data_IF_197994315119
#
_entry.id   IF_197994315119
#
_cell.length_a   1.000
_cell.length_b   1.000
_cell.length_c   1.000
_cell.angle_alpha   90.00
_cell.angle_beta   90.00
_cell.angle_gamma   90.00
#
_symmetry.space_group_name_H-M   'P 1'
#
loop_
_entity.id
_entity.type
_entity.pdbx_description
1 polymer ?
#
# COMPACT_ATOMS: atom_id res chain seq x y z
N UNK A 1 -13.73 -17.60 22.70
CA UNK A 1 -13.44 -16.47 22.75
C UNK A 1 -14.95 -15.77 22.92
N UNK A 2 -15.22 -15.25 23.98
CA UNK A 2 -16.69 -14.41 24.04
C UNK A 2 -16.70 -13.50 23.00
N UNK A 3 -17.30 -12.59 22.37
CA UNK A 3 -17.99 -11.84 21.21
C UNK A 3 -17.77 -10.29 21.68
N UNK A 4 -18.03 -10.32 23.35
CA UNK A 4 -17.77 -8.87 23.70
C UNK A 4 -16.25 -8.83 24.17
N UNK A 5 -14.78 -9.90 23.93
CA UNK A 5 -13.61 -9.64 24.61
C UNK A 5 -13.28 -9.33 22.62
N UNK A 6 -13.70 -10.18 21.66
CA UNK A 6 -13.29 -9.55 20.27
C UNK A 6 -13.76 -8.10 19.89
N UNK A 7 -14.94 -7.62 20.58
CA UNK A 7 -15.13 -6.12 19.98
C UNK A 7 -14.82 -5.23 20.93
N UNK A 8 -14.30 -5.69 22.25
CA UNK A 8 -13.35 -4.81 23.27
C UNK A 8 -11.62 -4.63 22.83
N UNK A 9 -11.09 -5.59 21.61
CA UNK A 9 -9.69 -5.66 21.01
C UNK A 9 -10.07 -4.81 19.79
N UNK A 10 -11.20 -4.74 19.01
CA UNK A 10 -11.26 -3.62 17.87
C UNK A 10 -11.47 -2.74 18.47
N UNK A 11 -12.15 -1.94 19.96
CA UNK A 11 -11.48 -0.71 20.17
C UNK A 11 -10.76 -0.03 20.14
N UNK A 12 -9.72 -1.44 20.79
CA UNK A 12 -8.35 -1.11 21.47
C UNK A 12 -7.73 0.12 20.27
N UNK A 13 -6.72 0.93 20.89
CA UNK A 13 -5.93 1.64 20.82
C UNK A 13 -4.52 0.96 20.55
N UNK A 14 -4.24 -0.43 20.61
CA UNK A 14 -3.24 -0.75 20.52
C UNK A 14 -3.39 -1.67 18.70
N UNK A 15 -2.69 -0.94 18.23
CA UNK A 15 -2.99 -1.70 16.92
C UNK A 15 -2.67 -3.09 16.84
N UNK A 16 -1.73 -4.40 17.32
CA UNK A 16 -1.49 -5.43 17.23
C UNK A 16 -2.76 -6.58 17.69
N UNK A 17 -3.31 -5.63 18.75
CA UNK A 17 -4.68 -5.92 18.97
C UNK A 17 -5.90 -6.48 18.28
N UNK A 18 -5.95 -5.48 17.35
CA UNK A 18 -7.22 -4.83 16.58
C UNK A 18 -6.84 -5.48 15.90
N UNK A 19 -5.50 -5.81 14.88
CA UNK A 19 -4.93 -6.84 14.08
C UNK A 19 -5.24 -8.04 14.76
N UNK A 20 -4.94 -8.58 15.53
CA UNK A 20 -5.11 -10.15 16.27
C UNK A 20 -6.57 -10.23 16.21
N UNK A 21 -7.48 -9.26 16.81
CA UNK A 21 -8.89 -9.81 16.61
C UNK A 21 -9.61 -9.86 15.87
N UNK A 22 -9.30 -9.34 14.00
CA UNK A 22 -9.66 -9.57 12.66
C UNK A 22 -8.95 -10.50 12.33
N UNK A 23 -7.75 -10.99 12.61
CA UNK A 23 -7.21 -12.09 12.49
C UNK A 23 -8.24 -13.31 12.78
N UNK A 24 -8.60 -13.53 14.05
CA UNK A 24 -9.40 -14.15 15.05
C UNK A 24 -11.01 -14.08 13.85
N UNK A 25 -11.44 -13.07 13.86
CA UNK A 25 -12.50 -13.18 13.34
C UNK A 25 -12.51 -13.82 11.65
N UNK A 26 -11.97 -13.72 10.51
CA UNK A 26 -11.24 -13.85 9.68
C UNK A 26 -11.05 -15.22 9.62
N UNK A 27 -10.63 -15.79 10.28
CA UNK A 27 -9.95 -17.68 11.00
C UNK A 27 -11.56 -18.40 11.15
N UNK A 28 -12.50 -17.52 12.32
CA UNK A 28 -13.84 -18.41 12.72
C UNK A 28 -14.48 -17.85 11.38
N UNK A 29 -14.51 -17.53 10.65
CA UNK A 29 -15.41 -17.37 9.18
C UNK A 29 -15.17 -18.41 8.16
N UNK A 30 -13.64 -18.74 7.98
CA UNK A 30 -13.34 -19.62 7.22
C UNK A 30 -13.67 -20.80 7.88
N UNK A 31 -13.35 -20.94 9.48
CA UNK A 31 -14.00 -22.36 9.40
C UNK A 31 -15.76 -22.45 9.01
N UNK A 32 -15.95 -21.98 9.45
CA UNK A 32 -17.51 -21.76 9.45
C UNK A 32 -17.98 -22.10 7.71
N UNK A 33 -16.97 -21.09 7.05
CA UNK A 33 -17.17 -22.08 5.97
C UNK A 33 -17.12 -22.89 4.84
N UNK A 34 -15.58 -23.32 5.43
CA UNK A 34 -15.23 -24.89 4.99
C UNK A 34 -15.91 -25.73 5.69
N UNK A 35 -16.38 -25.93 7.09
CA UNK A 35 -17.59 -26.84 7.96
C UNK A 35 -18.77 -27.01 7.18
N UNK A 36 -19.07 -25.75 6.24
CA UNK A 36 -20.58 -25.42 5.65
C UNK A 36 -20.27 -26.02 4.35
N UNK A 37 -18.85 -26.11 3.82
CA UNK A 37 -18.73 -26.83 2.60
C UNK A 37 -18.88 -28.28 2.70
N UNK A 38 -17.96 -28.81 3.32
CA UNK A 38 -17.42 -30.26 4.27
C UNK A 38 -19.08 -30.35 4.23
N UNK A 39 -20.13 -30.04 4.77
CA UNK A 39 -21.26 -30.27 5.36
C UNK A 39 -21.98 -30.62 3.92
N UNK A 40 -21.89 -29.75 2.44
CA UNK A 40 -22.47 -29.25 1.75
C UNK A 40 -21.89 -30.15 0.08
N UNK A 41 -20.78 -31.06 0.34
CA UNK A 41 -19.92 -31.65 -0.06
C UNK A 41 -20.65 -33.06 -0.16
N UNK A 42 -21.97 -33.70 0.64
CA UNK A 42 -23.28 -34.48 0.46
C UNK A 42 -23.73 -34.20 -0.66
N UNK A 43 -23.96 -32.92 -1.38
CA UNK A 43 -25.08 -32.27 -1.75
C UNK A 43 -24.51 -31.36 -3.14
N UNK A 44 -24.04 -32.02 -4.25
CA UNK A 44 -23.59 -31.42 -5.22
C UNK A 44 -23.94 -30.37 -6.15
N UNK A 45 -25.08 -30.23 -5.79
CA UNK A 45 -25.98 -29.28 -6.65
C UNK A 45 -25.33 -27.73 -5.79
N UNK A 46 -25.95 -27.69 -4.49
CA UNK A 46 -25.71 -26.60 -4.55
C UNK A 46 -24.28 -25.93 -4.11
N UNK A 47 -22.98 -26.83 -4.31
CA UNK A 47 -21.82 -25.88 -4.48
C UNK A 47 -21.84 -24.68 -5.64
N UNK A 48 -22.08 -24.68 -6.89
CA UNK A 48 -22.05 -23.37 -7.48
C UNK A 48 -22.76 -22.20 -7.00
N UNK A 49 -23.80 -22.50 -5.69
CA UNK A 49 -24.83 -21.35 -5.31
C UNK A 49 -23.79 -20.78 -4.16
N UNK A 50 -23.01 -21.75 -3.49
CA UNK A 50 -22.48 -21.16 -2.21
C UNK A 50 -21.08 -20.56 -2.58
N UNK A 51 -20.23 -20.71 -3.96
CA UNK A 51 -19.33 -19.94 -4.55
C UNK A 51 -19.90 -19.14 -4.94
N UNK A 52 -20.84 -18.52 -5.43
CA UNK A 52 -21.76 -17.32 -6.01
C UNK A 52 -21.95 -16.30 -4.93
N UNK A 53 -22.19 -17.21 -3.92
CA UNK A 53 -22.49 -16.09 -2.61
C UNK A 53 -21.33 -15.79 -1.91
N UNK A 54 -20.06 -16.86 -1.99
CA UNK A 54 -18.72 -16.28 -1.28
C UNK A 54 -18.70 -15.54 -1.73
N UNK A 55 -18.35 -15.30 -3.55
CA UNK A 55 -17.82 -14.38 -4.41
C UNK A 55 -18.16 -13.20 -4.26
N UNK A 56 -19.45 -13.43 -3.99
CA UNK A 56 -20.40 -11.77 -3.59
C UNK A 56 -20.34 -11.39 -2.04
N UNK A 57 -20.06 -12.26 -1.20
CA UNK A 57 -19.82 -11.85 0.08
C UNK A 57 -18.63 -11.04 -0.26
N UNK A 58 -17.28 -11.69 -1.17
CA UNK A 58 -15.87 -11.08 -1.09
C UNK A 58 -15.91 -10.05 -1.96
N UNK A 59 -16.83 -9.95 -3.11
CA UNK A 59 -17.04 -8.63 -4.11
C UNK A 59 -17.90 -7.97 -3.84
N UNK A 60 -18.84 -7.92 -3.22
CA UNK A 60 -19.79 -6.64 -2.67
C UNK A 60 -19.57 -6.16 -1.62
N UNK A 61 -18.22 -7.02 -0.89
CA UNK A 61 -17.71 -6.06 0.21
C UNK A 61 -16.66 -5.15 -0.75
N UNK A 62 -15.99 -5.01 -1.30
CA UNK A 62 -15.38 -4.50 -2.56
C UNK A 62 -16.41 -3.42 -3.14
N UNK A 63 -17.41 -3.79 -3.57
CA UNK A 63 -18.05 -2.78 -4.05
C UNK A 63 -18.83 -1.78 -3.40
N UNK A 64 -19.29 -2.24 -1.95
CA UNK A 64 -19.76 -1.42 -0.58
C UNK A 64 -18.61 -0.55 -0.02
N UNK A 65 -17.10 -1.33 -0.18
CA UNK A 65 -15.84 -0.38 0.16
C UNK A 65 -15.65 0.74 -1.07
N UNK A 66 -16.01 0.82 -2.19
CA UNK A 66 -15.88 1.38 -3.28
C UNK A 66 -17.29 2.67 -4.13
N UNK A 67 -18.22 2.50 -3.11
CA UNK A 67 -19.69 2.76 -3.23
C UNK A 67 -19.67 3.50 -2.38
N UNK A 68 -19.06 3.42 -0.81
CA UNK A 68 -18.46 4.06 0.37
C UNK A 68 -17.65 5.10 0.12
N UNK A 69 -16.84 4.93 -0.59
CA UNK A 69 -15.13 5.77 -0.73
C UNK A 69 -16.28 6.67 -1.74
N UNK A 70 -16.96 6.30 -2.97
CA UNK A 70 -17.18 7.80 -3.46
C UNK A 70 -18.04 7.85 -2.85
N UNK A 71 -18.97 7.72 -2.07
CA UNK A 71 -19.98 8.79 -1.66
C UNK A 71 -19.76 9.27 -0.29
N UNK A 72 -18.85 9.05 0.70
CA UNK A 72 -18.77 9.78 1.73
C UNK A 72 -17.69 10.70 1.61
N UNK A 73 -16.80 10.93 0.33
CA UNK A 73 -15.78 12.07 0.36
C UNK A 73 -14.80 11.37 1.65
N UNK A 74 -13.95 10.59 1.51
CA UNK A 74 -13.27 10.06 3.20
C UNK A 74 -12.34 10.90 3.15
N UNK A 75 -13.14 11.91 4.64
CA UNK A 75 -12.07 13.03 4.97
C UNK A 75 -11.05 12.57 5.34
N UNK A 76 -10.29 11.70 5.25
CA UNK A 76 -8.97 11.77 5.74
C UNK A 76 -8.65 11.01 4.63
N UNK A 77 -7.67 12.02 3.92
CA UNK A 77 -6.59 11.37 2.88
C UNK A 77 -5.48 9.57 2.71
N UNK A 78 -5.51 9.37 4.07
CA UNK A 78 -4.56 8.86 4.30
C UNK A 78 -4.96 7.49 4.52
N UNK A 79 -6.33 7.31 5.26
CA UNK A 79 -6.95 6.41 5.24
C UNK A 79 -7.59 5.85 3.63
N UNK A 80 -7.43 7.02 2.86
CA UNK A 80 -8.12 6.94 0.98
C UNK A 80 -6.97 5.97 0.50
N UNK A 81 -5.78 6.60 1.03
CA UNK A 81 -4.47 5.79 0.14
C UNK A 81 -4.54 4.44 0.53
N UNK A 82 -4.45 4.38 1.66
CA UNK A 82 -4.49 2.82 2.55
C UNK A 82 -5.20 1.54 2.10
N UNK A 83 -6.57 2.24 1.49
CA UNK A 83 -7.56 1.56 1.19
C UNK A 83 -7.73 1.19 -0.55
N UNK A 84 -6.89 2.32 -1.08
CA UNK A 84 -6.80 2.32 -2.18
C UNK A 84 -5.53 1.22 -2.75
N UNK A 85 -4.34 1.41 -1.78
CA UNK A 85 -3.17 0.50 -1.93
C UNK A 85 -3.56 -1.00 -2.08
N UNK A 86 -4.64 -1.17 -0.84
CA UNK A 86 -5.28 -2.73 -1.01
C UNK A 86 -6.20 -2.96 -1.64
N UNK A 87 -6.87 -1.93 -2.66
CA UNK A 87 -7.29 -2.85 -3.28
C UNK A 87 -7.11 -2.80 -4.69
N UNK A 88 -5.65 -1.80 -5.12
CA UNK A 88 -4.99 -2.26 -6.14
C UNK A 88 -3.99 -3.44 -5.88
N UNK A 89 -3.80 -3.51 -4.74
CA UNK A 89 -3.15 -4.99 -4.62
C UNK A 89 -3.29 -6.39 -4.56
N UNK A 90 -4.96 -6.38 -3.84
CA UNK A 90 -6.18 -7.49 -4.18
C UNK A 90 -6.75 -7.75 -5.51
N UNK A 91 -6.73 -6.61 -6.03
CA UNK A 91 -7.96 -6.36 -7.01
C UNK A 91 -6.92 -5.80 -8.45
N UNK A 92 -7.68 -6.39 -9.70
CA UNK A 92 -6.75 -5.41 -11.01
C UNK A 92 -7.50 -4.75 -11.34
N UNK A 93 -8.51 -3.94 -10.46
CA UNK A 93 -9.19 -2.74 -10.60
C UNK A 93 -8.42 -1.39 -10.60
N UNK A 94 -7.93 -0.58 -12.20
CA UNK A 94 -7.60 -0.13 -12.25
C UNK A 94 -7.49 1.50 -12.11
N UNK A 95 -9.02 1.69 -11.82
CA UNK A 95 -9.92 3.20 -11.16
C UNK A 95 -8.83 3.62 -9.71
N UNK A 96 -8.33 2.64 -8.93
CA UNK A 96 -7.26 3.32 -7.80
C UNK A 96 -6.16 3.66 -7.92
N UNK A 97 -5.90 3.20 -9.18
CA UNK A 97 -4.30 3.64 -9.63
C UNK A 97 -4.24 5.21 -9.52
N UNK A 98 -5.28 5.60 -9.53
CA UNK A 98 -5.37 7.11 -10.41
C UNK A 98 -5.43 8.16 -8.28
N UNK A 99 -5.97 7.34 -7.70
CA UNK A 99 -5.57 7.30 -6.30
C UNK A 99 -4.32 7.67 -5.77
N UNK A 100 -3.96 6.80 -5.88
CA UNK A 100 -2.62 6.34 -5.47
C UNK A 100 -1.39 7.54 -6.01
N UNK A 101 -1.66 7.32 -7.53
CA UNK A 101 -0.63 8.34 -8.10
C UNK A 101 -0.98 9.81 -8.15
N UNK A 102 -2.08 9.93 -7.42
CA UNK A 102 -2.34 11.70 -6.95
C UNK A 102 -2.08 11.83 -5.78
N UNK A 103 -1.92 10.86 -4.51
CA UNK A 103 -1.25 10.99 -3.50
C UNK A 103 0.63 11.38 -4.07
N UNK A 104 1.25 10.23 -4.54
CA UNK A 104 2.41 9.92 -4.86
C UNK A 104 3.02 11.41 -5.63
N UNK A 105 1.96 11.79 -6.30
CA UNK A 105 2.67 13.19 -7.00
C UNK A 105 2.79 14.47 -5.94
N UNK A 106 1.53 14.38 -4.97
CA UNK A 106 1.27 15.47 -3.60
C UNK A 106 1.99 15.61 -2.76
N UNK A 107 2.48 14.15 -2.33
CA UNK A 107 3.09 14.23 -0.91
C UNK A 107 3.98 13.91 -1.10
N UNK A 108 4.95 13.51 0.27
CA UNK A 108 6.32 13.35 0.44
C UNK A 108 6.23 12.61 2.08
N UNK A 109 6.02 11.31 2.21
CA UNK A 109 5.37 10.48 3.30
C UNK A 109 6.25 9.23 2.93
N UNK A 110 5.77 8.68 4.04
CA UNK A 110 5.88 7.32 4.20
C UNK A 110 5.24 6.22 2.96
N UNK A 111 3.73 7.02 3.33
CA UNK A 111 2.57 6.55 2.09
C UNK A 111 3.12 6.36 0.85
N UNK A 112 3.99 7.68 -0.03
CA UNK A 112 4.27 7.84 -1.13
C UNK A 112 5.14 6.69 -1.58
N UNK A 113 6.16 6.69 -0.71
CA UNK A 113 6.88 5.32 -1.13
C UNK A 113 6.62 3.71 -1.14
N UNK A 114 5.40 3.36 -0.39
CA UNK A 114 4.40 2.36 -1.07
C UNK A 114 3.65 2.50 -2.30
N UNK A 115 3.14 3.88 -2.33
CA UNK A 115 2.81 4.14 -3.28
C UNK A 115 3.39 3.85 -4.11
N UNK A 116 4.70 4.36 -4.87
CA UNK A 116 5.58 4.38 -5.87
C UNK A 116 5.94 2.64 -6.34
N UNK A 117 5.48 1.75 -4.99
CA UNK A 117 6.09 0.17 -5.32
C UNK A 117 5.18 0.19 -5.66
N UNK A 118 4.08 0.00 -5.62
CA UNK A 118 2.62 -0.58 -6.18
C UNK A 118 2.43 -0.06 -7.60
N UNK A 119 2.99 1.39 -8.06
CA UNK A 119 2.80 1.99 -9.69
C UNK A 119 4.09 1.48 -10.02
N UNK A 120 5.03 1.03 -9.71
CA UNK A 120 6.27 0.38 -10.33
C UNK A 120 5.63 -1.03 -10.75
N UNK A 121 4.88 -2.06 -9.86
CA UNK A 121 4.69 -3.25 -10.15
C UNK A 121 3.82 -3.11 -11.05
N UNK A 122 2.87 -2.43 -10.87
CA UNK A 122 1.56 -2.26 -12.02
C UNK A 122 2.28 -1.71 -13.54
N UNK A 123 3.43 -1.51 -13.52
CA UNK A 123 3.91 -0.72 -14.75
C UNK A 123 2.81 0.28 -15.34
N UNK A 124 2.57 1.07 -14.76
CA UNK A 124 1.88 2.51 -15.03
C UNK A 124 3.08 3.69 -15.68
N UNK A 125 2.65 3.79 -16.44
CA UNK A 125 3.58 4.84 -17.10
C UNK A 125 3.68 5.72 -16.99
N UNK A 126 4.79 6.87 -17.68
CA UNK A 126 5.34 8.02 -16.72
C UNK A 126 5.73 8.05 -15.27
N UNK A 127 5.90 6.87 -14.91
CA UNK A 127 6.23 6.85 -13.12
C UNK A 127 7.73 7.32 -13.12
N UNK A 128 8.93 6.95 -13.86
CA UNK A 128 9.86 7.43 -14.27
C UNK A 128 10.39 8.67 -13.67
N UNK A 129 9.12 9.53 -14.92
CA UNK A 129 9.15 10.80 -14.83
C UNK A 129 8.66 11.78 -13.44
N UNK A 130 8.23 10.87 -12.61
CA UNK A 130 7.31 11.56 -11.63
C UNK A 130 8.76 11.26 -10.10
N UNK A 131 9.48 10.06 -10.33
CA UNK A 131 10.21 9.91 -9.70
C UNK A 131 11.69 11.02 -9.87
N UNK A 132 11.72 10.95 -11.26
CA UNK A 132 12.61 12.57 -11.57
C UNK A 132 12.77 13.44 -11.02
N UNK A 133 11.02 14.23 -11.19
CA UNK A 133 10.63 15.04 -10.66
C UNK A 133 10.81 15.07 -8.85
N UNK A 134 10.06 14.03 -8.54
CA UNK A 134 10.77 14.33 -7.10
C UNK A 134 12.36 14.23 -6.26
N UNK A 135 13.37 13.72 -7.48
CA UNK A 135 14.34 14.09 -7.15
C UNK A 135 15.55 15.01 -7.50
N UNK A 136 14.47 15.68 -8.35
CA UNK A 136 15.02 16.97 -8.37
C UNK A 136 14.54 18.04 -7.29
N UNK A 137 13.18 18.01 -6.88
CA UNK A 137 12.88 19.19 -5.81
C UNK A 137 13.29 18.22 -4.37
N UNK A 138 14.06 17.03 -4.05
CA UNK A 138 14.49 16.79 -3.19
C UNK A 138 15.85 17.17 -2.63
N UNK A 139 16.11 17.81 -1.05
CA UNK A 139 16.98 18.39 -0.76
C UNK A 139 17.87 17.33 -0.34
N UNK A 140 18.80 17.68 -0.66
CA UNK A 140 20.19 16.13 -0.69
C UNK A 140 21.10 16.64 0.79
N UNK A 141 20.02 15.90 1.36
CA UNK A 141 20.40 16.07 3.13
C UNK A 141 20.74 14.80 3.86
N UNK A 142 21.41 14.29 4.90
CA UNK A 142 21.46 12.93 5.76
C UNK A 142 20.34 12.70 5.94
N UNK A 143 19.46 13.66 6.46
CA UNK A 143 17.49 13.41 6.88
C UNK A 143 16.82 12.37 5.69
N UNK A 144 16.97 13.10 4.25
CA UNK A 144 16.48 13.13 3.11
C UNK A 144 16.97 11.35 2.38
N UNK A 145 18.51 10.70 3.06
CA UNK A 145 18.88 10.17 2.28
C UNK A 145 18.66 8.67 2.07
N UNK A 146 17.57 8.36 3.00
CA UNK A 146 17.18 6.93 2.35
C UNK A 146 15.73 7.01 1.67
N UNK A 147 15.10 8.01 1.27
CA UNK A 147 14.01 8.48 0.10
C UNK A 147 14.59 9.03 -0.70
N UNK A 148 16.44 9.21 -1.21
CA UNK A 148 16.89 9.82 -1.99
C UNK A 148 17.39 8.38 -2.73
N UNK A 149 17.73 7.46 -1.36
CA UNK A 149 18.44 5.84 -1.95
C UNK A 149 16.75 5.04 -2.92
N UNK A 150 16.10 5.46 -2.28
CA UNK A 150 14.47 4.74 -2.60
C UNK A 150 13.98 5.00 -4.22
N UNK A 151 14.62 6.54 -4.19
CA UNK A 151 14.07 7.05 -5.54
C UNK A 151 15.15 6.19 -6.69
N UNK A 152 16.25 6.18 -6.47
CA UNK A 152 17.55 5.81 -6.98
C UNK A 152 17.39 4.64 -7.23
N UNK A 153 17.11 3.60 -6.89
CA UNK A 153 16.61 2.20 -6.29
C UNK A 153 15.49 1.71 -7.28
N UNK A 154 14.39 2.40 -7.14
CA UNK A 154 13.39 2.50 -8.19
C UNK A 154 13.70 2.95 -9.28
N UNK A 155 14.64 3.71 -9.96
CA UNK A 155 14.93 4.44 -11.53
C UNK A 155 15.99 3.20 -12.11
N UNK A 156 16.67 2.69 -10.88
CA UNK A 156 17.63 1.48 -11.48
C UNK A 156 16.60 -0.03 -12.01
N UNK A 157 15.45 -0.03 -11.09
CA UNK A 157 14.33 -1.15 -11.15
C UNK A 157 13.88 -0.96 -12.70
N UNK A 158 13.82 0.24 -12.51
CA UNK A 158 13.06 0.86 -14.42
C UNK A 158 14.18 0.75 -15.69
N UNK A 159 15.47 0.32 -15.08
CA UNK A 159 16.31 0.89 -16.18
C UNK A 159 16.71 2.10 -16.33
N UNK A 160 16.42 3.23 -16.04
CA UNK A 160 16.04 4.84 -16.24
C UNK A 160 17.44 4.94 -16.16
N UNK A 161 18.62 5.80 -16.90
CA UNK A 161 19.09 6.54 -16.81
C UNK A 161 19.26 7.75 -16.00
N UNK A 162 20.04 8.10 -14.71
CA UNK A 162 19.96 9.15 -13.90
C UNK A 162 20.29 10.89 -14.66
N UNK A 163 19.37 11.49 -14.66
CA UNK A 163 19.62 13.20 -14.97
C UNK A 163 21.13 13.78 -15.14
N UNK A 164 21.48 14.14 -15.86
CA UNK A 164 22.91 14.80 -15.34
C UNK A 164 22.62 15.68 -14.18
N UNK A 165 21.49 16.93 -14.05
CA UNK A 165 21.64 17.42 -13.20
C UNK A 165 21.69 17.09 -11.67
N UNK A 166 21.21 15.59 -11.53
CA UNK A 166 20.83 15.17 -10.33
C UNK A 166 22.20 14.34 -10.25
N UNK A 167 22.64 13.66 -11.38
CA UNK A 167 23.94 13.06 -10.74
C UNK A 167 25.05 14.28 -10.25
N UNK A 168 25.33 15.31 -10.64
CA UNK A 168 25.59 16.73 -10.24
C UNK A 168 25.28 16.46 -8.83
N UNK A 169 24.26 16.52 -8.38
CA UNK A 169 23.58 16.69 -7.12
C UNK A 169 23.80 15.63 -6.15
N UNK A 170 23.99 14.32 -6.50
CA UNK A 170 24.53 13.60 -5.71
C UNK A 170 26.21 13.02 -5.05
N UNK A 171 26.88 13.63 -6.51
CA UNK A 171 28.05 13.67 -6.75
C UNK A 171 28.82 14.81 -5.57
N UNK A 172 28.28 15.77 -5.76
CA UNK A 172 28.12 17.01 -4.28
C UNK A 172 27.71 16.49 -2.74
N UNK A 173 26.81 15.85 -2.81
CA UNK A 173 26.17 15.73 -1.34
C UNK A 173 27.25 14.58 -1.03
N UNK A 174 27.55 13.47 -1.83
CA UNK A 174 28.58 12.47 -1.42
C UNK A 174 29.86 13.12 -0.81
N UNK A 175 30.79 13.97 -1.46
CA UNK A 175 31.49 14.74 -0.99
C UNK A 175 31.65 15.45 0.40
N UNK A 176 29.95 15.73 0.68
CA UNK A 176 29.95 16.70 1.76
C UNK A 176 29.71 15.26 2.99
N UNK A 177 29.01 14.49 2.56
CA UNK A 177 28.56 13.41 3.78
C UNK A 177 29.98 12.71 4.03
N UNK A 178 30.96 12.42 3.17
CA UNK A 178 32.55 12.10 3.27
C UNK A 178 33.52 13.20 3.95
N UNK A 179 33.26 14.16 4.03
CA UNK A 179 33.71 15.61 4.61
C UNK A 179 33.10 15.37 5.93
N UNK A 180 31.98 15.24 6.24
CA UNK A 180 31.15 15.58 7.60
C UNK A 180 31.68 14.41 8.58
N UNK A 181 31.98 13.26 7.68
CA UNK A 181 32.29 11.70 8.35
C UNK A 181 33.82 11.52 8.84
N UNK A 182 34.45 12.55 8.02
CA UNK A 182 35.86 12.70 8.09
C UNK A 182 35.98 13.65 9.68
N UNK A 183 35.69 14.63 9.74
CA UNK A 183 35.50 15.67 11.07
C UNK A 183 35.10 14.89 12.28
N UNK A 184 34.27 13.59 12.07
CA UNK A 184 33.95 12.82 13.39
C UNK A 184 34.82 12.25 13.59
N UNK A 185 35.85 11.44 13.26
CA UNK A 185 37.24 10.59 13.25
C UNK A 185 38.08 11.65 13.53
N UNK A 186 38.47 12.88 13.52
CA UNK A 186 39.42 13.65 13.92
C UNK A 186 39.15 14.43 14.94
#
# INVERSE_FOLDING_TARGET
MERGEITKRLESENIDEVISAMDIMANELLYFITRSLDALEKNNEWRPFIAERIYKLINNSKCAMDDRFQEQGAKDDDLRFWLSSLLVVFDQNENFILEILHHVINNEDDNEMMGLNILVRKKVIDIDEIIIEKLRKAEFTIKNYYRIDFYLDKLKTLNIGIPEDIIEKINSFHQRVQYDWQKLYY
#
